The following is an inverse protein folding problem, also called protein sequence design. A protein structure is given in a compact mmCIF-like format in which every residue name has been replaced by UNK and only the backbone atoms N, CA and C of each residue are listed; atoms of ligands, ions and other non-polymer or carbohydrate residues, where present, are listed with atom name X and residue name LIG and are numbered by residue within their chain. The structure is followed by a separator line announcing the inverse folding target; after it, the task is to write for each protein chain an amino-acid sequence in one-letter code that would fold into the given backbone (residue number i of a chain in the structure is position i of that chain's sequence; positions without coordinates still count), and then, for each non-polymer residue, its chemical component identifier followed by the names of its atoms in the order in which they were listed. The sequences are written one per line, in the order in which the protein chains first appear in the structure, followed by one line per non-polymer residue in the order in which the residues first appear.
data_IF_932206880310
#
_entry.id   IF_932206880310
#
_cell.length_a   1.000
_cell.length_b   1.000
_cell.length_c   1.000
_cell.angle_alpha   90.00
_cell.angle_beta   90.00
_cell.angle_gamma   90.00
#
_symmetry.space_group_name_H-M   'P 1'
#
loop_
_entity.id
_entity.type
_entity.pdbx_description
1 polymer ?
#
# COMPACT_ATOMS: atom_id res chain seq x y z
N UNK A 1 19.04 5.67 4.30
CA UNK A 1 17.70 6.28 3.80
C UNK A 1 17.32 6.83 5.15
N UNK A 2 16.43 6.24 5.88
CA UNK A 2 15.88 6.91 6.96
C UNK A 2 16.59 7.65 8.14
N UNK A 3 17.33 6.64 8.26
CA UNK A 3 18.66 6.97 9.74
C UNK A 3 19.48 8.28 8.90
N UNK A 4 19.48 8.35 7.86
CA UNK A 4 20.61 8.98 7.09
C UNK A 4 19.84 10.97 6.94
N UNK A 5 18.46 10.36 6.54
CA UNK A 5 17.76 11.86 6.54
C UNK A 5 17.54 12.81 8.13
N UNK A 6 16.99 11.62 9.02
CA UNK A 6 16.92 12.26 10.36
C UNK A 6 18.50 12.52 11.00
N UNK A 7 19.54 12.48 10.62
CA UNK A 7 20.93 12.40 10.82
C UNK A 7 20.75 14.33 10.45
N UNK A 8 20.86 14.21 8.59
CA UNK A 8 20.61 15.59 8.43
C UNK A 8 20.02 16.48 8.67
N UNK A 9 18.31 16.18 9.04
CA UNK A 9 17.64 17.08 9.69
C UNK A 9 18.21 17.96 11.06
N UNK A 10 18.89 17.26 11.90
CA UNK A 10 19.45 17.21 12.94
C UNK A 10 21.13 18.07 12.72
N UNK A 11 21.68 17.53 12.16
CA UNK A 11 22.83 18.31 11.56
C UNK A 11 22.28 20.01 10.80
N UNK A 12 21.19 19.65 10.65
CA UNK A 12 20.92 21.29 9.52
C UNK A 12 20.58 22.07 10.33
N UNK A 13 19.86 21.46 11.60
CA UNK A 13 19.47 22.57 13.35
C UNK A 13 20.37 22.94 14.02
N UNK A 14 21.58 22.22 13.67
CA UNK A 14 22.93 22.66 14.78
C UNK A 14 23.80 23.77 13.66
N UNK A 15 23.84 23.58 12.47
CA UNK A 15 24.43 24.27 11.86
C UNK A 15 23.65 25.84 11.67
N UNK A 16 25.29 27.12 11.76
CA UNK A 16 24.59 28.21 10.91
C UNK A 16 24.19 28.42 10.15
N UNK A 17 23.00 29.11 10.16
CA UNK A 17 22.21 29.75 8.66
C UNK A 17 22.96 29.59 7.68
N UNK A 18 23.81 30.16 7.56
CA UNK A 18 24.61 30.81 6.38
C UNK A 18 25.46 29.45 5.86
N UNK A 19 25.44 28.43 6.06
CA UNK A 19 26.20 27.34 6.07
C UNK A 19 25.18 26.66 5.18
N UNK A 20 23.59 26.41 5.55
CA UNK A 20 22.31 25.91 4.82
C UNK A 20 22.38 25.97 3.54
N UNK A 21 22.60 27.16 3.01
CA UNK A 21 22.26 27.02 1.86
C UNK A 21 23.42 27.41 1.22
N UNK A 22 25.09 27.44 1.98
CA UNK A 22 25.91 27.16 1.03
C UNK A 22 26.54 26.40 0.28
N UNK A 23 26.90 27.03 -0.62
CA UNK A 23 27.27 25.96 -2.17
C UNK A 23 28.53 25.67 -2.41
N UNK A 24 29.09 24.41 -2.23
CA UNK A 24 29.85 24.08 -2.52
C UNK A 24 30.98 24.02 -4.35
N UNK A 25 31.81 23.45 -4.00
CA UNK A 25 32.81 24.01 -5.77
C UNK A 25 31.98 23.33 -6.84
N UNK A 26 31.03 22.42 -6.78
CA UNK A 26 30.54 21.76 -7.51
C UNK A 26 29.01 23.13 -7.32
N UNK A 27 28.41 23.88 -7.17
CA UNK A 27 27.58 24.95 -6.94
C UNK A 27 26.53 24.13 -6.35
N UNK A 28 26.34 23.36 -5.63
CA UNK A 28 25.48 22.56 -5.25
C UNK A 28 25.40 22.75 -3.46
N UNK A 29 24.30 22.44 -3.00
CA UNK A 29 23.86 22.73 -1.52
C UNK A 29 23.79 21.54 -0.96
N UNK A 30 23.93 21.62 0.49
CA UNK A 30 23.84 20.02 1.09
C UNK A 30 22.93 19.71 0.73
N UNK A 31 21.54 20.02 0.75
CA UNK A 31 20.54 19.37 0.30
C UNK A 31 20.36 18.72 -0.84
N UNK A 32 20.92 19.30 -2.30
CA UNK A 32 20.66 18.91 -3.47
C UNK A 32 21.93 17.43 -3.42
N UNK A 33 23.15 17.83 -2.67
CA UNK A 33 23.94 16.91 -2.64
C UNK A 33 23.62 15.97 -2.34
N UNK A 34 23.16 15.81 -0.61
CA UNK A 34 22.15 14.49 -0.31
C UNK A 34 21.44 14.13 -1.09
N UNK A 35 20.38 14.52 -1.82
CA UNK A 35 19.11 14.34 -2.65
C UNK A 35 20.18 13.94 -4.19
N UNK A 36 21.07 14.01 -4.58
CA UNK A 36 21.96 13.35 -5.42
C UNK A 36 22.69 12.16 -5.27
N UNK A 37 23.15 12.05 -4.20
CA UNK A 37 23.90 10.97 -3.99
C UNK A 37 23.01 9.94 -3.40
N UNK A 38 21.72 10.20 -2.73
CA UNK A 38 20.99 8.87 -2.09
C UNK A 38 19.58 9.18 -3.39
N UNK A 39 20.03 9.83 -4.75
CA UNK A 39 18.43 9.16 -5.64
C UNK A 39 18.37 7.74 -6.44
N UNK A 40 19.67 7.42 -6.32
CA UNK A 40 19.80 5.56 -6.93
C UNK A 40 18.93 4.99 -5.82
N UNK A 41 19.12 5.41 -4.27
CA UNK A 41 18.69 4.49 -3.22
C UNK A 41 16.79 4.43 -3.02
N UNK A 42 16.51 5.93 -3.85
CA UNK A 42 14.84 6.46 -3.64
C UNK A 42 14.76 5.72 -4.89
N UNK A 43 15.01 5.39 -6.12
CA UNK A 43 15.02 4.79 -7.28
C UNK A 43 14.33 3.67 -7.22
N UNK A 44 15.68 2.63 -6.40
CA UNK A 44 15.24 1.55 -5.75
C UNK A 44 14.01 1.50 -5.42
N UNK A 45 14.07 2.01 -4.05
CA UNK A 45 12.91 1.90 -2.84
C UNK A 45 11.42 2.02 -3.50
N UNK A 46 11.85 3.03 -4.43
CA UNK A 46 10.31 3.29 -5.26
C UNK A 46 9.81 2.07 -6.34
N UNK A 47 10.73 1.64 -7.02
CA UNK A 47 10.42 0.02 -7.47
C UNK A 47 10.00 -1.09 -6.57
N UNK A 48 11.08 -1.07 -5.87
CA UNK A 48 10.85 -2.43 -4.51
C UNK A 48 8.96 -2.05 -4.22
N UNK A 49 9.03 -1.13 -3.81
CA UNK A 49 7.86 -1.00 -3.23
C UNK A 49 6.88 -1.19 -4.27
N UNK A 50 6.61 -0.51 -5.33
CA UNK A 50 6.07 -0.86 -6.43
C UNK A 50 5.85 -2.17 -6.96
N UNK A 51 7.13 -2.99 -6.72
CA UNK A 51 7.27 -4.43 -6.78
C UNK A 51 5.82 -5.36 -6.26
N UNK A 52 6.26 -4.90 -5.02
CA UNK A 52 5.30 -5.77 -3.62
C UNK A 52 4.33 -5.23 -3.38
N UNK A 53 4.00 -4.52 -3.95
CA UNK A 53 2.65 -3.57 -3.84
C UNK A 53 1.63 -4.25 -5.04
N UNK A 54 2.37 -4.48 -6.18
CA UNK A 54 1.34 -5.65 -7.29
C UNK A 54 1.55 -6.84 -6.83
N UNK A 55 2.59 -7.64 -6.58
CA UNK A 55 2.51 -8.71 -5.89
C UNK A 55 1.39 -9.02 -4.91
N UNK A 56 1.06 -7.96 -3.87
CA UNK A 56 0.29 -7.74 -2.95
C UNK A 56 -0.99 -8.16 -3.72
N UNK A 57 -1.30 -6.77 -4.28
CA UNK A 57 -2.69 -6.39 -5.00
C UNK A 57 -3.18 -8.15 -5.65
N UNK A 58 -2.03 -8.63 -6.32
CA UNK A 58 -2.26 -9.68 -6.67
C UNK A 58 -2.50 -10.78 -6.46
N UNK A 59 -2.27 -11.28 -4.98
CA UNK A 59 -2.20 -12.35 -4.43
C UNK A 59 -4.01 -12.13 -3.46
N UNK A 60 -3.85 -10.75 -3.57
CA UNK A 60 -5.57 -10.18 -2.74
C UNK A 60 -6.48 -10.26 -3.46
N UNK A 61 -6.26 -10.15 -4.94
CA UNK A 61 -7.35 -10.00 -5.83
C UNK A 61 -8.10 -11.64 -5.73
N UNK A 62 -6.99 -12.26 -5.79
CA UNK A 62 -6.63 -14.28 -5.59
C UNK A 62 -7.92 -14.33 -4.71
N UNK A 63 -7.57 -13.97 -3.54
CA UNK A 63 -8.23 -14.54 -2.38
C UNK A 63 -9.48 -13.95 -2.57
N UNK A 64 -9.93 -12.28 -2.61
CA UNK A 64 -10.93 -11.90 -2.90
C UNK A 64 -12.05 -12.77 -4.01
N UNK A 65 -11.64 -13.08 -4.80
CA UNK A 65 -12.20 -14.15 -6.34
C UNK A 65 -12.61 -15.52 -5.79
N UNK A 66 -11.57 -16.19 -4.75
CA UNK A 66 -11.95 -17.56 -4.38
C UNK A 66 -13.23 -17.24 -3.27
N UNK A 67 -12.92 -16.23 -2.28
CA UNK A 67 -13.58 -16.05 -1.47
C UNK A 67 -15.19 -16.01 -2.19
N UNK A 68 -15.37 -14.35 -3.06
CA UNK A 68 -16.56 -14.11 -3.48
C UNK A 68 -17.07 -15.73 -4.14
N UNK A 69 -16.23 -16.52 -4.88
CA UNK A 69 -16.91 -17.76 -5.50
C UNK A 69 -17.43 -18.58 -4.59
N UNK A 70 -16.58 -18.53 -3.27
CA UNK A 70 -17.27 -19.64 -2.10
C UNK A 70 -18.55 -19.07 -1.37
N UNK A 71 -18.86 -17.71 -1.40
CA UNK A 71 -20.23 -17.35 -1.02
C UNK A 71 -21.34 -17.28 -1.58
N UNK A 72 -20.95 -17.47 -3.04
CA UNK A 72 -22.11 -18.29 -4.33
C UNK A 72 -22.08 -19.46 -4.09
N UNK A 73 -21.25 -20.15 -4.07
CA UNK A 73 -21.42 -21.76 -4.02
C UNK A 73 -22.12 -22.08 -2.76
N UNK A 74 -23.00 -22.11 -2.36
CA UNK A 74 -23.48 -21.90 -1.16
C UNK A 74 -24.00 -23.98 -1.52
N UNK A 75 -22.92 -24.65 -0.41
CA UNK A 75 -23.15 -26.07 -0.54
C UNK A 75 -24.06 -26.20 0.40
N UNK A 76 -25.23 -26.55 -0.01
CA UNK A 76 -26.12 -27.01 0.62
C UNK A 76 -27.67 -27.78 -0.73
N UNK A 77 -27.92 -27.18 -1.52
CA UNK A 77 -29.17 -27.79 -2.59
C UNK A 77 -30.30 -27.33 -1.90
N UNK A 78 -31.49 -27.54 -2.99
CA UNK A 78 -32.60 -26.76 -2.16
C UNK A 78 -33.66 -28.58 -1.99
N UNK A 79 -34.24 -28.42 -0.52
CA UNK A 79 -34.99 -29.33 0.01
C UNK A 79 -36.16 -29.41 -0.52
N UNK A 80 -36.82 -30.24 -1.90
CA UNK A 80 -37.88 -30.19 -2.53
C UNK A 80 -39.32 -30.70 -1.90
N UNK A 81 -39.45 -30.72 -0.20
CA UNK A 81 -40.68 -30.95 0.65
C UNK A 81 -41.34 -30.28 1.96
N UNK A 82 -40.71 -29.09 1.95
CA UNK A 82 -41.11 -28.01 2.74
C UNK A 82 -40.61 -26.61 2.50
N UNK A 83 -41.27 -25.65 1.51
CA UNK A 83 -40.77 -23.88 1.54
C UNK A 83 -40.15 -23.22 2.91
N UNK A 84 -39.01 -23.69 2.95
CA UNK A 84 -38.15 -23.19 4.21
C UNK A 84 -36.86 -23.81 4.05
N UNK A 85 -36.17 -22.57 3.75
CA UNK A 85 -34.49 -23.44 3.30
C UNK A 85 -33.96 -23.50 4.47
N UNK A 86 -33.55 -25.07 4.53
CA UNK A 86 -32.90 -25.72 5.06
C UNK A 86 -31.31 -25.56 5.94
N UNK A 87 -30.95 -23.89 5.32
CA UNK A 87 -29.49 -23.91 5.18
C UNK A 87 -29.26 -22.68 6.39
N UNK A 88 -30.17 -22.85 7.66
CA UNK A 88 -29.53 -21.88 8.57
C UNK A 88 -29.32 -22.08 9.90
N UNK A 89 -29.27 -23.64 10.01
CA UNK A 89 -29.10 -24.07 11.63
C UNK A 89 -27.83 -25.01 11.85
N UNK A 90 -26.91 -25.15 10.75
CA UNK A 90 -25.70 -25.55 11.40
C UNK A 90 -24.96 -24.80 11.59
N UNK A 91 -23.79 -24.71 12.70
CA UNK A 91 -22.99 -24.15 13.42
C UNK A 91 -21.71 -24.08 12.30
N UNK A 92 -21.75 -24.60 11.50
CA UNK A 92 -20.29 -24.88 10.77
C UNK A 92 -20.64 -23.80 9.43
N UNK A 93 -21.81 -23.89 8.98
CA UNK A 93 -22.62 -23.04 7.56
C UNK A 93 -21.95 -21.48 8.40
N UNK A 94 -22.74 -20.85 9.37
CA UNK A 94 -22.97 -19.70 10.26
C UNK A 94 -21.44 -19.19 10.33
N UNK A 95 -20.26 -20.12 10.99
CA UNK A 95 -18.83 -19.67 11.03
C UNK A 95 -18.07 -19.45 9.75
N UNK A 96 -18.72 -20.46 8.40
CA UNK A 96 -17.87 -20.10 7.20
C UNK A 96 -18.43 -19.08 6.65
N UNK A 97 -19.40 -18.49 6.76
CA UNK A 97 -20.59 -17.16 6.40
C UNK A 97 -19.72 -16.01 7.11
N UNK A 98 -19.59 -15.99 8.48
CA UNK A 98 -18.40 -15.08 9.10
C UNK A 98 -17.42 -14.74 8.72
N UNK A 99 -17.07 -16.25 8.32
CA UNK A 99 -15.39 -16.13 8.16
C UNK A 99 -14.90 -15.60 7.02
N UNK A 100 -15.91 -16.13 5.90
CA UNK A 100 -15.38 -15.71 4.17
C UNK A 100 -16.16 -14.06 3.99
N UNK A 101 -17.22 -13.52 4.64
CA UNK A 101 -17.54 -11.99 5.16
C UNK A 101 -16.14 -11.21 5.44
N UNK A 102 -15.25 -12.12 6.35
CA UNK A 102 -14.41 -11.52 7.38
C UNK A 102 -12.98 -11.21 6.26
N UNK A 103 -12.92 -12.07 5.47
CA UNK A 103 -11.82 -12.12 4.51
C UNK A 103 -11.81 -11.57 3.54
N UNK A 104 -13.03 -11.41 2.89
CA UNK A 104 -13.36 -10.85 1.39
C UNK A 104 -13.53 -8.72 2.03
N UNK A 105 -13.44 -8.38 3.47
CA UNK A 105 -14.16 -7.33 3.94
C UNK A 105 -11.72 -6.70 3.98
N UNK A 106 -11.33 -8.14 4.75
CA UNK A 106 -9.92 -8.10 4.77
C UNK A 106 -9.23 -7.32 3.34
N UNK A 107 -9.68 -8.71 2.56
CA UNK A 107 -8.80 -8.53 1.06
C UNK A 107 -9.09 -7.48 0.86
N UNK A 108 -10.36 -6.41 0.64
CA UNK A 108 -10.69 -5.67 -0.27
C UNK A 108 -9.94 -4.41 0.64
N UNK A 109 -9.79 -4.21 1.96
CA UNK A 109 -8.82 -3.09 2.66
C UNK A 109 -7.73 -3.12 2.16
N UNK A 110 -7.03 -4.43 2.38
CA UNK A 110 -5.58 -4.36 1.88
C UNK A 110 -5.04 -4.18 0.31
N UNK A 111 -6.18 -4.19 -0.70
CA UNK A 111 -6.11 -3.67 -2.00
C UNK A 111 -6.09 -2.19 -2.11
N UNK A 112 -6.93 -1.76 -1.20
CA UNK A 112 -7.48 -0.33 -1.33
C UNK A 112 -6.42 0.19 -0.51
N UNK A 113 -5.30 0.07 0.34
CA UNK A 113 -4.39 0.34 1.35
C UNK A 113 -3.52 0.10 0.31
N UNK A 114 -2.74 -1.14 -0.63
CA UNK A 114 -1.79 -0.61 -1.22
C UNK A 114 -2.07 0.19 -3.07
N UNK A 115 -3.57 0.36 -2.76
CA UNK A 115 -3.29 1.02 -3.80
C UNK A 115 -3.70 2.93 -3.47
N UNK A 116 -4.08 3.13 -1.95
CA UNK A 116 -3.73 3.89 -1.71
C UNK A 116 -2.43 4.94 -1.99
N UNK A 117 -1.46 3.70 -1.17
CA UNK A 117 -0.16 4.06 -0.65
C UNK A 117 0.82 4.02 -2.17
N UNK A 118 0.59 3.46 -3.42
CA UNK A 118 0.16 3.23 -4.85
C UNK A 118 0.31 4.75 -5.10
N UNK A 119 -0.79 5.46 -4.93
CA UNK A 119 -1.67 6.50 -5.62
C UNK A 119 -1.41 7.30 -5.00
N UNK A 120 -1.00 7.99 -3.86
CA UNK A 120 -0.58 8.53 -3.17
C UNK A 120 1.04 9.63 -3.44
N UNK A 121 1.52 8.29 -3.68
CA UNK A 121 3.33 8.34 -4.20
C UNK A 121 2.89 8.90 -5.44
N UNK A 122 1.97 8.53 -6.42
CA UNK A 122 2.25 8.90 -8.31
C UNK A 122 1.10 10.24 -7.72
N UNK A 123 0.50 10.71 -6.94
CA UNK A 123 -0.10 12.04 -6.76
C UNK A 123 0.65 12.75 -5.95
N UNK A 124 1.48 12.58 -5.22
CA UNK A 124 2.66 13.44 -4.63
C UNK A 124 3.76 14.02 -6.07
N UNK A 125 3.78 12.88 -6.76
CA UNK A 125 4.70 13.11 -7.95
C UNK A 125 3.97 13.48 -8.73
N UNK A 126 2.41 13.97 -9.58
CA UNK A 126 2.14 14.58 -9.97
C UNK A 126 1.77 15.44 -9.91
N UNK A 127 1.93 16.17 -8.27
CA UNK A 127 1.62 17.75 -7.90
C UNK A 127 2.97 18.56 -7.73
N UNK A 128 3.92 17.51 -7.56
CA UNK A 128 5.27 18.00 -7.69
C UNK A 128 6.14 18.57 -8.87
N UNK A 129 5.70 17.59 -9.85
CA UNK A 129 5.79 17.94 -11.04
C UNK A 129 5.10 19.34 -11.53
N UNK A 130 3.59 19.21 -11.63
CA UNK A 130 2.70 20.55 -11.48
C UNK A 130 2.77 21.66 -11.01
N UNK A 131 3.84 21.93 -9.85
CA UNK A 131 4.17 23.06 -9.38
C UNK A 131 5.62 23.30 -9.94
N UNK A 132 6.15 22.90 -10.78
CA UNK A 132 7.61 23.02 -11.68
C UNK A 132 7.18 23.58 -12.78
N UNK A 133 6.29 23.86 -13.44
CA UNK A 133 5.43 23.83 -14.87
C UNK A 133 4.87 25.14 -14.70
#
# INVERSE_FOLDING_TARGET
MQRELVWFEEVEKIVQPPFIDMKNNQDKTPRELFTSEHKDLLRKGESWMKDTANSCMLVSTIIATVVFSAAFSIPGGISDNKGTPNFVKDTAFLIFTISDGVALFSSSTAILMFLYILTSRCLVRFLAVSSLV
#
